data_IF_671742491591
#
_entry.id   IF_671742491591
#
_cell.length_a   1.000
_cell.length_b   1.000
_cell.length_c   1.000
_cell.angle_alpha   90.00
_cell.angle_beta   90.00
_cell.angle_gamma   90.00
#
_symmetry.space_group_name_H-M   'P 1'
#
loop_
_entity.id
_entity.type
_entity.pdbx_description
1 polymer ?
#
# COMPACT_ATOMS: atom_id res chain seq x y z
N UNK A 1 9.52 2.19 -12.03
CA UNK A 1 8.45 3.14 -12.18
C UNK A 1 7.37 2.43 -11.04
N UNK A 2 7.36 1.88 -10.23
CA UNK A 2 6.38 1.63 -9.66
C UNK A 2 7.13 1.82 -8.03
N UNK A 3 8.31 1.47 -7.64
CA UNK A 3 9.18 2.01 -6.21
C UNK A 3 8.93 3.48 -6.50
N UNK A 4 9.24 4.08 -7.35
CA UNK A 4 8.90 5.85 -7.25
C UNK A 4 7.69 6.23 -6.49
N UNK A 5 6.65 5.85 -6.79
CA UNK A 5 5.32 6.27 -6.87
C UNK A 5 5.44 5.79 -5.38
N UNK A 6 6.04 4.38 -4.57
CA UNK A 6 5.54 4.32 -3.88
C UNK A 6 6.27 5.28 -2.43
N UNK A 7 7.03 5.65 -2.72
CA UNK A 7 7.98 6.62 -2.46
C UNK A 7 7.13 7.78 -1.96
N UNK A 8 6.80 8.72 -2.97
CA UNK A 8 5.84 9.30 -2.86
C UNK A 8 4.45 9.19 -1.84
N UNK A 9 4.03 7.92 -2.23
CA UNK A 9 2.73 7.37 -1.10
C UNK A 9 3.20 7.64 0.46
N UNK A 10 4.77 7.07 0.50
CA UNK A 10 5.45 7.19 2.14
C UNK A 10 5.19 8.37 2.18
N UNK A 11 5.67 9.26 1.56
CA UNK A 11 6.49 10.53 2.08
C UNK A 11 5.09 11.39 2.81
N UNK A 12 3.96 11.25 1.47
CA UNK A 12 2.37 11.73 1.82
C UNK A 12 1.92 11.66 3.32
N UNK A 13 2.09 9.97 3.27
CA UNK A 13 1.50 9.42 5.09
C UNK A 13 2.80 9.97 6.18
N UNK A 14 3.98 10.24 5.71
CA UNK A 14 4.81 10.78 6.72
C UNK A 14 4.48 11.65 6.96
N UNK A 15 4.80 13.01 6.18
CA UNK A 15 4.68 14.45 6.37
C UNK A 15 3.58 15.24 6.61
N UNK A 16 2.28 14.58 6.12
CA UNK A 16 1.19 15.30 5.85
C UNK A 16 0.07 14.23 6.88
N UNK A 17 0.55 13.25 7.23
CA UNK A 17 -0.58 12.35 8.06
C UNK A 17 -1.40 11.97 7.00
N UNK A 18 -1.63 11.45 6.11
CA UNK A 18 -2.40 11.26 4.55
C UNK A 18 -2.77 9.33 4.99
N UNK A 19 -3.63 9.29 5.62
CA UNK A 19 -4.01 7.50 4.95
C UNK A 19 -4.14 7.41 4.00
N UNK A 20 -3.55 6.20 3.52
CA UNK A 20 -3.30 5.64 1.98
C UNK A 20 -4.09 3.94 2.64
N UNK A 21 -4.38 3.60 1.13
CA UNK A 21 -5.43 2.48 0.72
C UNK A 21 -4.65 2.13 -0.40
N UNK A 22 -3.52 0.66 -0.69
CA UNK A 22 -3.10 0.78 -1.97
C UNK A 22 -3.43 -0.50 -2.34
N UNK A 23 -4.23 -1.17 -3.57
CA UNK A 23 -4.88 -2.34 -4.30
C UNK A 23 -3.65 -2.59 -4.89
N UNK A 24 -2.75 -4.05 -4.77
CA UNK A 24 -1.83 -4.38 -5.54
C UNK A 24 -1.85 -6.12 -5.42
N UNK A 25 -1.31 -6.61 -6.70
CA UNK A 25 -1.11 -8.18 -6.62
C UNK A 25 0.29 -8.45 -6.83
N UNK A 26 1.50 -6.94 -6.68
CA UNK A 26 2.87 -7.26 -6.10
C UNK A 26 3.26 -7.37 -4.75
N UNK A 27 3.69 -8.45 -4.03
CA UNK A 27 4.36 -8.72 -2.80
C UNK A 27 4.96 -7.45 -2.51
N UNK A 28 6.09 -7.05 -3.64
CA UNK A 28 6.70 -6.50 -3.40
C UNK A 28 6.29 -4.88 -2.64
N UNK A 29 5.25 -4.58 -2.98
CA UNK A 29 4.11 -3.36 -2.88
C UNK A 29 3.57 -3.28 -1.72
N UNK A 30 3.36 -4.73 -1.72
CA UNK A 30 2.35 -5.18 -0.23
C UNK A 30 3.11 -4.65 1.26
N UNK A 31 4.18 -5.49 0.52
CA UNK A 31 5.26 -5.58 1.72
C UNK A 31 5.59 -4.41 2.30
N UNK A 32 5.55 -3.18 1.27
CA UNK A 32 5.95 -1.92 2.11
C UNK A 32 5.08 -1.20 2.84
N UNK A 33 3.61 -1.74 3.07
CA UNK A 33 2.40 -1.46 4.00
C UNK A 33 2.40 -1.60 5.29
N UNK A 34 2.05 -1.00 6.01
CA UNK A 34 1.91 -1.09 7.53
C UNK A 34 1.08 -1.94 7.80
N UNK A 35 -0.23 -2.30 7.01
CA UNK A 35 -0.80 -3.86 7.69
C UNK A 35 -1.32 -4.16 5.70
N UNK A 36 -1.31 -5.51 5.67
CA UNK A 36 -1.64 -6.02 4.46
C UNK A 36 -2.95 -6.64 4.79
N UNK A 37 -4.03 -6.80 4.06
CA UNK A 37 -5.37 -7.03 4.28
C UNK A 37 -5.42 -8.48 2.93
N UNK A 38 -6.20 -9.70 2.72
CA UNK A 38 -5.62 -10.31 1.90
C UNK A 38 -7.53 -10.61 1.37
N UNK A 39 -7.80 -10.30 -0.04
CA UNK A 39 -8.58 -10.40 -0.06
C UNK A 39 -9.68 -11.08 -1.36
N UNK A 40 -10.30 -12.13 -1.30
CA UNK A 40 -10.58 -13.42 -1.87
C UNK A 40 -12.74 -13.32 -2.11
N UNK A 41 -12.93 -13.40 -3.42
CA UNK A 41 -14.32 -13.58 -3.87
C UNK A 41 -15.02 -12.51 -2.96
N UNK A 42 -14.28 -11.30 -3.03
CA UNK A 42 -15.01 -10.21 -2.74
C UNK A 42 -14.93 -10.26 -0.74
N UNK A 43 -14.25 -11.15 -0.30
CA UNK A 43 -14.70 -11.57 1.22
C UNK A 43 -12.76 -11.25 1.76
N UNK A 44 -12.62 -9.99 2.67
CA UNK A 44 -10.91 -10.12 3.68
C UNK A 44 -11.19 -11.33 4.23
N UNK A 45 -9.58 -11.95 3.90
CA UNK A 45 -8.93 -13.36 4.70
C UNK A 45 -8.52 -12.65 6.12
#
# INVERSE_FOLDING_TARGET
SGKQVLEILRRLRNEQGKTIVLVTHSQEGAAMADRVLRMHDGKLL
#
